data_IF_017079049731
#
_entry.id   IF_017079049731
#
_cell.length_a   1.000
_cell.length_b   1.000
_cell.length_c   1.000
_cell.angle_alpha   90.00
_cell.angle_beta   90.00
_cell.angle_gamma   90.00
#
_symmetry.space_group_name_H-M   'P 1'
#
loop_
_entity.id
_entity.type
_entity.pdbx_description
1 polymer ?
#
# COMPACT_ATOMS: atom_id res chain seq x y z
N UNK A 1 12.68 19.31 8.75
CA UNK A 1 12.15 19.62 10.52
C UNK A 1 10.68 19.74 10.45
N UNK A 2 9.89 18.97 11.09
CA UNK A 2 8.41 18.73 11.28
C UNK A 2 8.44 18.85 12.58
N UNK A 3 7.35 19.45 12.56
CA UNK A 3 6.71 19.71 14.81
C UNK A 3 5.75 19.15 14.83
N UNK A 4 5.59 17.89 15.35
CA UNK A 4 4.66 17.09 16.48
C UNK A 4 4.37 17.66 17.27
N UNK A 5 2.79 17.13 17.85
CA UNK A 5 2.27 17.76 19.06
C UNK A 5 1.89 16.68 20.17
N UNK A 6 1.99 15.58 19.59
CA UNK A 6 1.93 14.00 20.14
C UNK A 6 2.79 13.12 19.57
N UNK A 7 3.29 12.28 20.49
CA UNK A 7 3.96 11.06 20.19
C UNK A 7 3.66 9.81 20.73
N UNK A 8 3.70 8.70 20.23
CA UNK A 8 3.46 7.09 20.89
C UNK A 8 4.53 6.73 20.95
N UNK A 9 4.59 5.57 22.01
CA UNK A 9 6.01 5.15 22.56
C UNK A 9 5.13 3.58 22.72
N UNK A 10 5.95 2.38 22.72
CA UNK A 10 5.30 1.48 23.04
C UNK A 10 6.53 0.92 24.28
N UNK A 11 5.53 0.54 25.40
CA UNK A 11 5.76 -0.21 26.67
C UNK A 11 5.16 -1.61 26.97
N UNK A 12 5.46 -2.45 27.53
CA UNK A 12 5.40 -3.73 27.80
C UNK A 12 4.12 -4.24 26.40
N UNK A 13 4.33 -3.82 24.79
CA UNK A 13 3.15 -4.43 24.27
C UNK A 13 2.33 -3.27 24.00
N UNK A 14 1.68 -2.42 24.93
CA UNK A 14 0.90 -1.52 25.16
C UNK A 14 1.14 -0.01 24.49
N UNK A 15 0.48 1.09 23.78
CA UNK A 15 0.53 1.24 23.09
C UNK A 15 0.23 2.70 23.99
N UNK A 16 1.42 4.14 24.09
CA UNK A 16 1.19 5.27 24.86
C UNK A 16 1.26 6.03 24.45
N UNK A 17 0.39 7.31 24.67
CA UNK A 17 0.45 8.19 23.91
C UNK A 17 0.99 9.67 25.14
N UNK A 18 1.88 10.11 24.12
CA UNK A 18 3.01 11.18 25.14
C UNK A 18 2.24 13.09 24.27
N UNK A 19 1.83 13.72 25.12
CA UNK A 19 2.11 15.04 24.25
C UNK A 19 2.71 16.23 25.10
N UNK A 20 2.84 17.09 23.87
CA UNK A 20 4.42 17.86 24.32
C UNK A 20 4.26 18.65 25.00
N UNK A 21 2.93 18.81 25.95
CA UNK A 21 2.84 19.91 26.73
C UNK A 21 3.39 19.26 27.87
N UNK A 22 3.86 17.79 28.17
CA UNK A 22 4.32 16.85 28.96
C UNK A 22 5.93 16.86 29.51
N UNK A 23 6.33 17.27 27.81
CA UNK A 23 7.53 17.66 28.05
C UNK A 23 8.07 18.56 29.42
N UNK A 24 7.28 19.79 29.79
CA UNK A 24 7.48 20.55 30.57
C UNK A 24 8.06 20.16 32.04
N UNK A 25 7.65 19.03 31.81
CA UNK A 25 8.34 18.05 33.54
C UNK A 25 9.46 17.63 32.76
N UNK A 26 10.42 17.71 33.50
CA UNK A 26 11.63 16.89 33.74
C UNK A 26 12.06 15.84 33.54
N UNK A 27 11.28 14.75 34.62
CA UNK A 27 11.34 13.46 34.13
C UNK A 27 10.87 12.86 33.25
N UNK A 28 9.73 13.62 32.10
CA UNK A 28 9.35 13.11 31.41
C UNK A 28 10.07 13.06 30.08
N UNK A 29 10.83 14.64 30.28
CA UNK A 29 11.66 14.65 28.83
C UNK A 29 12.74 14.09 29.25
N UNK A 30 13.06 13.15 30.27
CA UNK A 30 14.34 12.59 30.48
C UNK A 30 14.20 11.19 30.00
N UNK A 31 12.69 10.70 30.28
CA UNK A 31 12.06 9.31 29.90
C UNK A 31 11.58 9.49 28.25
N UNK A 32 11.30 10.09 27.61
CA UNK A 32 11.25 10.82 26.17
C UNK A 32 12.50 10.73 25.41
N UNK A 33 13.48 11.09 26.04
CA UNK A 33 15.06 11.26 25.36
C UNK A 33 15.51 9.56 25.20
N UNK A 34 15.16 8.36 26.10
CA UNK A 34 15.13 7.25 26.21
C UNK A 34 14.58 6.50 25.38
N UNK A 35 13.11 6.46 24.97
CA UNK A 35 12.40 5.93 24.43
C UNK A 35 12.15 5.95 22.97
N UNK A 36 11.59 4.82 22.02
CA UNK A 36 11.44 4.49 20.64
C UNK A 36 9.83 5.48 20.75
N UNK A 37 10.00 6.97 20.14
CA UNK A 37 8.97 7.68 19.77
C UNK A 37 8.44 7.62 18.49
N UNK A 38 7.33 7.61 18.13
CA UNK A 38 6.50 7.79 16.48
C UNK A 38 5.55 8.48 16.57
N UNK A 39 5.37 8.94 15.41
CA UNK A 39 4.03 9.37 15.19
C UNK A 39 2.78 8.36 15.28
N UNK A 40 1.15 8.74 14.82
CA UNK A 40 0.21 8.01 15.18
C UNK A 40 0.42 6.82 14.12
N UNK A 41 0.71 7.41 12.93
CA UNK A 41 0.96 6.61 11.73
C UNK A 41 2.31 5.12 11.63
N UNK A 42 3.28 5.67 12.82
CA UNK A 42 4.22 4.79 12.76
C UNK A 42 5.25 4.90 11.97
N UNK A 43 5.13 6.22 11.05
CA UNK A 43 5.99 6.66 9.78
C UNK A 43 7.12 7.35 10.21
N UNK A 44 7.22 8.07 11.08
CA UNK A 44 7.73 9.53 11.50
C UNK A 44 8.69 9.04 13.13
N UNK A 45 9.92 8.18 12.89
CA UNK A 45 10.46 8.31 14.33
C UNK A 45 10.51 9.69 14.84
N UNK A 46 10.30 9.99 16.00
CA UNK A 46 10.22 11.22 16.55
C UNK A 46 11.37 11.55 17.54
N UNK A 47 11.55 12.85 17.62
CA UNK A 47 12.57 13.04 19.08
C UNK A 47 12.22 14.34 19.92
N UNK A 48 12.09 14.26 21.35
CA UNK A 48 11.73 15.16 22.22
C UNK A 48 12.64 17.03 21.74
N UNK A 49 11.45 17.55 21.62
CA UNK A 49 12.19 18.97 21.25
C UNK A 49 11.29 20.02 22.12
N UNK A 50 12.47 20.63 22.85
CA UNK A 50 12.34 21.92 23.69
C UNK A 50 13.46 23.20 23.70
N UNK A 51 12.71 23.80 23.06
CA UNK A 51 13.03 25.43 22.88
C UNK A 51 12.40 26.44 23.29
N UNK A 52 13.09 27.61 24.64
CA UNK A 52 12.67 28.45 24.98
C UNK A 52 11.15 28.68 25.67
N UNK A 53 9.90 28.09 25.37
CA UNK A 53 8.61 27.99 25.59
C UNK A 53 8.27 26.93 24.48
N UNK A 54 8.72 26.27 23.84
CA UNK A 54 7.94 25.31 22.86
C UNK A 54 8.19 24.09 23.06
N UNK A 55 7.48 23.46 23.47
CA UNK A 55 7.70 21.70 23.77
C UNK A 55 6.97 21.25 22.29
N UNK A 56 7.74 20.29 21.78
CA UNK A 56 6.86 19.48 20.69
C UNK A 56 8.15 17.97 20.55
N UNK A 57 7.79 17.29 19.36
CA UNK A 57 8.69 16.03 18.73
C UNK A 57 9.34 16.43 17.94
N UNK A 58 10.00 16.34 17.39
CA UNK A 58 10.61 16.58 15.72
C UNK A 58 10.98 15.22 15.03
N UNK A 59 11.18 15.28 14.36
CA UNK A 59 11.44 14.34 12.84
C UNK A 59 12.77 14.98 12.07
N UNK A 60 13.65 14.71 12.34
CA UNK A 60 14.92 14.69 10.86
C UNK A 60 14.56 14.89 9.65
N UNK A 61 13.39 14.33 9.73
CA UNK A 61 13.24 13.81 8.13
C UNK A 61 12.50 15.28 7.43
N UNK A 62 13.58 15.67 6.22
CA UNK A 62 13.52 17.27 5.61
C UNK A 62 12.23 17.28 4.80
N UNK A 63 11.33 16.31 4.33
CA UNK A 63 10.38 15.75 3.50
C UNK A 63 9.33 15.12 4.45
N UNK A 64 8.47 16.79 5.05
CA UNK A 64 6.71 15.71 5.11
C UNK A 64 6.13 15.18 3.81
N UNK A 65 6.35 14.17 3.76
CA UNK A 65 5.31 13.41 2.87
C UNK A 65 3.62 12.96 4.00
N UNK A 66 2.79 13.90 3.80
CA UNK A 66 1.80 14.20 4.40
C UNK A 66 1.12 13.02 4.63
N UNK A 67 0.08 12.75 5.55
CA UNK A 67 -0.94 11.52 5.79
C UNK A 67 -1.65 11.25 4.33
N UNK A 68 -1.02 10.13 3.78
CA UNK A 68 -2.24 9.68 2.58
C UNK A 68 -3.18 10.35 3.14
N UNK A 69 -4.18 10.96 2.19
CA UNK A 69 -5.44 11.25 2.88
C UNK A 69 -6.00 10.28 3.25
N UNK A 70 -6.82 10.98 4.93
CA UNK A 70 -7.34 9.56 5.51
C UNK A 70 -8.32 9.18 4.64
N UNK A 71 -8.66 7.94 4.37
CA UNK A 71 -9.75 7.42 3.35
C UNK A 71 -10.72 7.01 4.53
N UNK A 72 -11.96 7.87 3.98
CA UNK A 72 -13.03 7.34 4.85
C UNK A 72 -14.02 5.97 4.51
N UNK A 73 -13.11 5.02 4.89
CA UNK A 73 -13.04 3.78 4.52
C UNK A 73 -14.29 3.12 5.25
N UNK A 74 -15.17 2.24 4.45
CA UNK A 74 -16.36 1.79 5.30
C UNK A 74 -15.61 0.85 5.81
N UNK A 75 -16.66 0.22 7.13
CA UNK A 75 -16.67 -1.19 7.64
C UNK A 75 -16.32 -2.17 6.36
N UNK A 76 -17.14 -2.38 4.90
CA UNK A 76 -16.83 -3.11 4.14
C UNK A 76 -15.35 -3.52 3.17
N UNK A 77 -15.09 -2.05 3.26
CA UNK A 77 -13.46 -1.68 2.72
C UNK A 77 -12.37 -2.71 3.93
N UNK A 78 -12.66 -2.14 5.06
CA UNK A 78 -11.83 -2.82 5.81
C UNK A 78 -11.72 -4.51 6.15
N UNK A 79 -13.02 -4.86 6.27
CA UNK A 79 -13.49 -6.19 6.44
C UNK A 79 -12.95 -6.91 4.87
N UNK A 80 -13.06 -6.03 3.58
CA UNK A 80 -12.83 -7.05 2.38
C UNK A 80 -11.29 -7.15 2.54
N UNK A 81 -10.10 -5.92 3.16
CA UNK A 81 -8.61 -6.12 3.63
C UNK A 81 -8.32 -7.24 3.97
N UNK A 82 -9.16 -6.85 5.05
CA UNK A 82 -9.10 -8.48 6.16
C UNK A 82 -9.13 -10.11 5.39
N UNK A 83 -9.85 -9.71 4.90
CA UNK A 83 -10.17 -11.17 4.20
C UNK A 83 -9.48 -11.66 3.01
N UNK A 84 -9.37 -10.85 2.27
CA UNK A 84 -8.03 -10.44 1.18
C UNK A 84 -6.39 -10.77 1.58
N UNK A 85 -6.19 -10.30 3.19
CA UNK A 85 -5.01 -10.50 3.44
C UNK A 85 -4.82 -11.84 4.16
N UNK A 86 -5.94 -12.09 4.87
CA UNK A 86 -6.12 -14.03 5.74
C UNK A 86 -6.10 -14.90 4.25
N UNK A 87 -6.45 -14.68 3.12
CA UNK A 87 -6.83 -15.45 1.73
C UNK A 87 -5.23 -15.85 1.46
N UNK A 88 -4.64 -14.43 1.28
CA UNK A 88 -3.37 -14.24 0.63
C UNK A 88 -2.05 -14.98 1.77
N UNK A 89 -2.14 -14.78 2.85
CA UNK A 89 -1.14 -15.73 3.71
C UNK A 89 -1.28 -17.02 4.05
N UNK A 90 -2.64 -17.72 3.92
CA UNK A 90 -3.12 -18.83 3.80
C UNK A 90 -2.09 -19.96 2.83
N UNK A 91 -1.98 -19.52 1.61
CA UNK A 91 -1.93 -20.12 1.13
C UNK A 91 -0.70 -19.40 0.24
N UNK A 92 0.24 -20.01 -1.06
CA UNK A 92 0.86 -19.69 -2.30
C UNK A 92 0.25 -19.80 -3.30
N UNK A 93 0.21 -18.42 -3.59
CA UNK A 93 -0.94 -18.21 -4.97
C UNK A 93 0.28 -18.08 -5.73
N UNK A 94 0.06 -18.19 -7.38
CA UNK A 94 0.35 -18.00 -8.57
C UNK A 94 -0.62 -16.67 -9.21
N UNK A 95 0.24 -15.63 -9.27
CA UNK A 95 -0.40 -14.29 -9.63
C UNK A 95 -0.14 -14.44 -11.81
N UNK A 96 -1.94 -14.70 -12.29
CA UNK A 96 -1.44 -15.25 -13.40
C UNK A 96 -2.46 -14.41 -14.35
N UNK A 97 -2.32 -13.97 -15.81
CA UNK A 97 -3.18 -13.40 -16.56
C UNK A 97 -3.34 -14.54 -17.85
N UNK A 98 -4.73 -14.01 -18.10
CA UNK A 98 -5.34 -14.52 -19.52
C UNK A 98 -4.61 -14.14 -20.38
N UNK A 99 -4.07 -15.67 -21.64
CA UNK A 99 -3.51 -15.10 -22.73
C UNK A 99 -4.68 -14.74 -23.73
N UNK A 100 -5.06 -13.52 -23.88
CA UNK A 100 -6.07 -13.34 -25.76
C UNK A 100 -5.47 -14.19 -26.72
N UNK A 101 -4.69 -14.62 -26.78
CA UNK A 101 -4.33 -15.18 -28.09
C UNK A 101 -4.32 -16.47 -28.28
N UNK A 102 -4.62 -17.11 -27.03
CA UNK A 102 -5.00 -18.70 -26.63
C UNK A 102 -6.22 -18.79 -25.89
N UNK A 103 -6.97 -19.06 -26.29
CA UNK A 103 -8.42 -19.63 -25.57
C UNK A 103 -8.63 -20.76 -24.89
N UNK A 104 -7.29 -21.81 -25.32
CA UNK A 104 -7.12 -23.10 -24.40
C UNK A 104 -7.05 -22.98 -23.14
N UNK A 105 -7.57 -23.50 -22.08
CA UNK A 105 -7.47 -23.54 -20.88
C UNK A 105 -6.21 -23.48 -19.98
N UNK A 106 -5.43 -23.76 -21.26
CA UNK A 106 -3.75 -23.79 -20.75
C UNK A 106 -3.37 -22.84 -20.78
N UNK A 107 -3.53 -21.57 -21.42
CA UNK A 107 -2.77 -20.34 -21.99
C UNK A 107 -2.79 -19.64 -20.73
N UNK A 108 -2.45 -19.63 -19.18
CA UNK A 108 -1.88 -18.69 -18.70
C UNK A 108 -0.84 -18.29 -18.86
N UNK A 109 -0.56 -16.76 -18.30
CA UNK A 109 0.97 -16.50 -18.29
C UNK A 109 1.22 -16.17 -17.17
N UNK A 110 1.95 -16.53 -16.37
CA UNK A 110 2.07 -16.45 -14.81
C UNK A 110 3.45 -14.97 -14.91
N UNK A 111 2.84 -14.05 -13.94
CA UNK A 111 3.32 -12.57 -13.57
C UNK A 111 4.22 -12.77 -12.19
N UNK A 112 3.94 -13.82 -11.33
CA UNK A 112 4.28 -14.06 -10.24
C UNK A 112 4.35 -15.43 -9.55
N UNK A 113 5.05 -16.16 -9.03
CA UNK A 113 5.15 -17.20 -8.23
C UNK A 113 5.21 -16.73 -6.19
N UNK A 114 4.25 -16.73 -5.54
CA UNK A 114 4.29 -16.20 -4.33
C UNK A 114 4.72 -17.14 -3.18
N UNK A 115 5.72 -18.31 -3.26
CA UNK A 115 6.14 -18.88 -2.80
C UNK A 115 6.66 -18.10 -1.67
N UNK A 116 6.32 -18.38 -0.27
CA UNK A 116 7.12 -17.48 0.91
C UNK A 116 6.95 -16.29 1.13
N UNK A 117 6.20 -15.40 -0.10
CA UNK A 117 5.71 -14.10 0.24
C UNK A 117 5.68 -13.82 1.76
N UNK A 118 6.49 -12.67 2.06
CA UNK A 118 5.69 -11.91 3.02
C UNK A 118 4.69 -10.84 2.63
N UNK A 119 3.01 -11.38 3.33
CA UNK A 119 2.06 -10.16 2.87
C UNK A 119 2.04 -9.51 4.52
N UNK A 120 1.41 -8.21 4.38
CA UNK A 120 1.06 -7.70 5.31
C UNK A 120 -0.37 -6.64 5.01
N UNK A 121 -0.70 -5.78 5.53
CA UNK A 121 -1.87 -4.61 5.66
C UNK A 121 -1.67 -3.26 5.68
N UNK A 122 -1.84 -2.28 4.94
CA UNK A 122 -1.58 -0.64 5.23
C UNK A 122 0.17 -0.35 5.15
N UNK A 123 0.71 -0.90 4.12
CA UNK A 123 2.41 -0.95 3.94
C UNK A 123 2.71 0.49 3.18
N UNK A 124 3.32 1.29 3.78
CA UNK A 124 3.95 2.57 3.28
C UNK A 124 5.18 2.14 2.89
N UNK A 125 5.68 2.32 1.60
CA UNK A 125 6.30 2.33 0.51
C UNK A 125 7.13 3.32 0.01
N UNK A 126 8.67 3.61 0.27
CA UNK A 126 9.20 4.50 -0.74
C UNK A 126 9.76 3.89 -2.12
N UNK A 127 9.01 3.72 -3.33
CA UNK A 127 9.43 3.35 -4.37
C UNK A 127 10.79 4.37 -5.31
N UNK A 128 10.58 6.06 -5.03
CA UNK A 128 11.81 6.40 -4.80
C UNK A 128 11.97 7.74 -3.92
N UNK A 129 13.03 8.83 -4.01
CA UNK A 129 12.93 10.27 -3.46
C UNK A 129 11.91 10.91 -3.35
N UNK A 130 10.95 10.46 -4.40
CA UNK A 130 9.66 11.38 -4.71
C UNK A 130 8.45 10.89 -4.50
N UNK A 131 8.61 9.67 -4.55
CA UNK A 131 7.56 8.48 -4.71
C UNK A 131 6.86 8.03 -3.49
N UNK A 132 6.10 7.77 -2.98
CA UNK A 132 5.90 7.13 -1.89
C UNK A 132 4.16 6.49 -1.96
N UNK A 133 3.83 5.29 -1.49
CA UNK A 133 2.83 5.01 -1.58
C UNK A 133 2.09 3.93 -0.02
N UNK A 134 1.13 4.23 0.03
CA UNK A 134 0.36 3.36 1.06
C UNK A 134 -0.16 2.58 0.13
N UNK A 135 -0.46 1.26 0.35
CA UNK A 135 -0.44 -0.10 -0.20
C UNK A 135 -1.86 -0.58 1.37
N UNK A 136 -3.15 -1.03 0.67
CA UNK A 136 -4.02 -1.87 1.60
C UNK A 136 -3.44 -3.01 2.01
N UNK A 137 -2.73 -3.86 1.01
CA UNK A 137 -2.27 -5.32 1.14
C UNK A 137 -0.89 -5.14 0.26
N UNK A 138 0.39 -5.33 0.77
CA UNK A 138 1.47 -5.60 0.33
C UNK A 138 2.26 -6.89 0.20
N UNK A 139 2.72 -7.55 -0.41
CA UNK A 139 3.03 -8.67 -0.54
C UNK A 139 4.84 -8.73 -1.07
N UNK A 140 6.02 -8.99 -0.44
CA UNK A 140 7.31 -9.38 -0.80
C UNK A 140 7.95 -10.78 -0.54
N UNK A 141 8.88 -10.68 -1.66
CA UNK A 141 9.62 -12.00 -1.65
C UNK A 141 10.64 -11.71 -0.20
N UNK A 142 10.13 -13.58 0.64
CA UNK A 142 11.83 -13.55 1.88
C UNK A 142 12.96 -13.46 1.57
N UNK A 143 13.25 -13.18 0.68
CA UNK A 143 14.60 -12.30 0.08
C UNK A 143 15.07 -10.98 0.11
N UNK A 144 14.05 -10.10 0.39
CA UNK A 144 13.75 -9.04 0.09
C UNK A 144 14.58 -8.69 -1.26
N UNK A 145 14.72 -8.77 -2.39
CA UNK A 145 15.31 -8.88 -3.53
C UNK A 145 13.80 -9.09 -4.45
N UNK A 146 13.80 -7.53 -5.05
CA UNK A 146 12.75 -7.31 -6.25
C UNK A 146 13.66 -7.68 -7.54
N UNK A 147 12.70 -8.65 -7.99
CA UNK A 147 13.03 -8.57 -9.87
C UNK A 147 11.91 -8.99 -10.64
N UNK A 148 12.14 -8.88 -11.89
CA UNK A 148 10.42 -9.63 -12.92
C UNK A 148 10.11 -10.74 -12.42
N UNK A 149 10.92 -11.72 -11.52
CA UNK A 149 10.39 -12.84 -11.80
C UNK A 149 10.12 -13.13 -9.75
N UNK A 150 10.18 -12.21 -9.30
CA UNK A 150 9.73 -12.19 -8.15
C UNK A 150 9.44 -10.43 -7.91
N UNK A 151 8.76 -10.00 -8.80
CA UNK A 151 8.30 -8.63 -8.04
C UNK A 151 7.19 -8.30 -6.92
N UNK A 152 7.91 -6.90 -6.30
CA UNK A 152 6.56 -6.65 -5.33
C UNK A 152 5.18 -6.72 -6.10
N UNK A 153 4.12 -7.17 -4.81
CA UNK A 153 2.80 -6.82 -5.34
C UNK A 153 2.11 -6.15 -4.15
N UNK A 154 1.37 -5.49 -5.01
CA UNK A 154 0.36 -4.64 -4.13
C UNK A 154 -1.23 -4.95 -4.18
N UNK A 155 -2.26 -4.88 -3.60
CA UNK A 155 -3.50 -4.93 -4.30
C UNK A 155 -4.30 -3.96 -3.32
N UNK A 156 -5.17 -3.35 -4.04
CA UNK A 156 -5.68 -1.59 -3.59
C UNK A 156 -7.16 -1.96 -3.59
N UNK A 157 -7.78 -2.38 -2.54
CA UNK A 157 -8.83 -2.35 -2.69
C UNK A 157 -9.81 -1.24 -2.55
N UNK A 158 -10.97 -0.94 -3.53
CA UNK A 158 -11.73 -0.05 -3.58
C UNK A 158 -13.11 -0.44 -3.23
N UNK A 159 -13.12 0.67 -2.69
CA UNK A 159 -15.07 0.55 -1.62
C UNK A 159 -15.62 1.73 -2.59
N UNK A 160 -15.47 2.87 -2.21
CA UNK A 160 -16.49 4.42 -2.72
C UNK A 160 -15.79 4.74 -3.90
N UNK A 161 -14.31 5.20 -3.21
CA UNK A 161 -13.73 6.44 -4.26
C UNK A 161 -12.46 5.41 -4.82
N UNK A 162 -12.36 5.98 -6.03
CA UNK A 162 -10.85 5.51 -6.79
C UNK A 162 -9.99 6.53 -6.44
N UNK A 163 -8.89 5.65 -6.12
CA UNK A 163 -7.56 6.73 -6.12
C UNK A 163 -7.21 8.09 -6.68
N UNK A 164 -6.61 8.81 -6.15
CA UNK A 164 -6.82 10.53 -6.13
C UNK A 164 -5.76 9.95 -7.85
N UNK A 165 -5.61 10.97 -8.57
CA UNK A 165 -5.15 11.30 -9.85
C UNK A 165 -3.76 11.24 -9.78
N UNK A 166 -3.40 11.75 -8.70
CA UNK A 166 -1.69 11.87 -7.88
C UNK A 166 -1.78 10.81 -7.65
N UNK A 167 -2.68 9.96 -6.66
CA UNK A 167 -1.68 8.50 -6.39
C UNK A 167 -1.75 7.67 -7.43
N UNK A 168 -2.84 7.57 -8.55
CA UNK A 168 -2.10 7.12 -9.74
C UNK A 168 -1.03 7.03 -10.43
N UNK A 169 -1.17 8.48 -10.75
CA UNK A 169 0.44 9.02 -11.61
C UNK A 169 1.99 8.84 -10.77
N UNK A 170 1.88 8.41 -9.18
CA UNK A 170 2.58 7.85 -8.37
C UNK A 170 2.83 6.48 -8.41
N UNK A 171 1.62 5.68 -8.49
CA UNK A 171 1.58 3.78 -8.62
C UNK A 171 2.05 3.69 -10.24
N UNK A 172 2.23 4.55 -11.20
CA UNK A 172 2.90 4.19 -12.91
C UNK A 172 4.33 4.54 -12.68
N UNK A 173 4.71 5.39 -12.25
CA UNK A 173 6.64 5.87 -11.78
C UNK A 173 6.94 4.90 -10.65
N UNK A 174 6.05 4.89 -9.45
CA UNK A 174 6.81 3.32 -8.99
C UNK A 174 6.89 1.96 -9.55
N UNK A 175 6.16 1.20 -10.76
CA UNK A 175 5.68 0.28 -10.95
C UNK A 175 6.87 0.55 -12.43
N UNK A 176 7.11 1.65 -12.97
CA UNK A 176 8.03 2.11 -13.94
C UNK A 176 9.49 1.83 -13.81
N UNK A 177 9.57 2.27 -12.18
CA UNK A 177 11.45 2.52 -11.96
C UNK A 177 11.87 0.67 -10.71
N UNK A 178 10.59 0.33 -10.69
CA UNK A 178 10.65 -1.00 -9.71
C UNK A 178 9.66 -1.84 -9.98
N UNK A 179 10.08 -3.74 -10.13
CA UNK A 179 9.31 -4.87 -10.29
C UNK A 179 8.09 -4.94 -9.29
N UNK A 180 7.16 -4.39 -9.54
CA UNK A 180 5.89 -4.52 -8.81
C UNK A 180 4.83 -4.18 -9.47
N UNK A 181 3.83 -5.22 -9.24
CA UNK A 181 2.21 -5.47 -9.90
C UNK A 181 1.99 -4.73 -8.37
N UNK A 182 0.86 -3.59 -8.74
CA UNK A 182 -0.77 -3.18 -8.15
C UNK A 182 -1.82 -3.95 -8.85
N UNK A 183 -2.31 -4.40 -8.14
CA UNK A 183 -3.63 -4.80 -8.65
C UNK A 183 -4.75 -4.02 -8.21
N UNK A 184 -5.65 -4.30 -8.58
CA UNK A 184 -7.17 -3.65 -7.54
C UNK A 184 -8.27 -5.14 -7.32
N UNK A 185 -9.27 -4.69 -5.95
CA UNK A 185 -10.02 -5.75 -5.83
C UNK A 185 -11.10 -4.45 -5.42
N UNK A 186 -12.10 -5.06 -5.33
CA UNK A 186 -13.68 -3.83 -5.76
C UNK A 186 -14.70 -4.35 -4.86
N UNK A 187 -15.43 -3.38 -4.20
CA UNK A 187 -16.09 -4.54 -2.81
C UNK A 187 -17.03 -4.36 -3.53
N UNK A 188 -17.49 -3.44 -4.01
CA UNK A 188 -19.14 -3.44 -4.84
C UNK A 188 -19.11 -4.61 -5.86
N UNK A 189 -18.09 -5.15 -6.49
CA UNK A 189 -17.87 -6.27 -7.72
C UNK A 189 -16.70 -7.19 -7.20
N UNK A 190 -16.20 -8.15 -6.17
CA UNK A 190 -15.49 -8.91 -5.98
C UNK A 190 -15.40 -9.93 -6.48
N UNK A 191 -14.13 -10.65 -7.23
CA UNK A 191 -13.51 -11.25 -8.12
C UNK A 191 -13.93 -10.97 -9.54
N UNK A 192 -14.44 -9.52 -9.72
CA UNK A 192 -14.29 -8.66 -11.12
C UNK A 192 -12.93 -7.95 -11.20
N UNK A 193 -12.30 -7.48 -10.38
CA UNK A 193 -10.87 -7.30 -10.64
C UNK A 193 -9.72 -7.57 -10.30
N UNK A 194 -10.06 -8.70 -9.08
CA UNK A 194 -9.07 -9.57 -9.17
C UNK A 194 -10.22 -11.07 -8.73
N UNK A 195 -9.87 -11.80 -9.23
CA UNK A 195 -10.31 -13.46 -9.27
C UNK A 195 -9.40 -14.29 -8.74
N UNK A 196 -9.76 -14.42 -7.57
CA UNK A 196 -9.15 -15.91 -6.29
C UNK A 196 -9.83 -17.16 -6.68
N UNK A 197 -9.05 -17.84 -7.22
CA UNK A 197 -9.70 -18.89 -6.99
C UNK A 197 -8.56 -19.79 -6.24
N UNK A 198 -9.07 -20.17 -4.86
CA UNK A 198 -8.66 -21.09 -3.84
C UNK A 198 -8.04 -22.41 -3.97
N UNK A 199 -9.18 -23.16 -4.70
CA UNK A 199 -8.94 -24.52 -5.25
C UNK A 199 -7.96 -24.59 -6.07
N UNK A 200 -7.52 -24.03 -7.02
CA UNK A 200 -6.44 -24.31 -8.03
C UNK A 200 -5.14 -23.06 -7.31
N UNK A 201 -4.82 -22.68 -6.59
CA UNK A 201 -3.98 -21.47 -5.98
C UNK A 201 -4.02 -20.50 -6.73
N UNK A 202 -4.74 -19.62 -7.01
CA UNK A 202 -4.13 -18.67 -8.59
C UNK A 202 -4.80 -17.02 -7.96
N UNK A 203 -4.35 -16.05 -8.38
CA UNK A 203 -5.01 -14.86 -8.21
C UNK A 203 -4.52 -14.52 -9.79
N UNK A 204 -5.77 -13.57 -10.37
CA UNK A 204 -5.44 -13.63 -11.83
C UNK A 204 -6.10 -12.24 -11.55
N UNK A 205 -5.41 -10.80 -11.84
CA UNK A 205 -5.63 -9.49 -11.95
C UNK A 205 -6.43 -9.60 -13.33
N UNK A 206 -7.59 -8.91 -13.43
CA UNK A 206 -8.20 -8.43 -14.95
C UNK A 206 -7.55 -6.85 -14.91
N UNK A 207 -7.05 -6.05 -14.35
CA UNK A 207 -6.62 -4.62 -14.22
C UNK A 207 -5.86 -4.78 -13.10
N UNK A 208 -4.36 -4.32 -13.22
CA UNK A 208 -3.26 -3.73 -12.54
C UNK A 208 -2.30 -2.80 -13.45
N UNK A 209 -1.65 -2.39 -12.61
CA UNK A 209 -0.48 -1.23 -13.02
C UNK A 209 1.03 -2.40 -12.90
N UNK A 210 1.53 -1.98 -14.01
CA UNK A 210 3.05 -2.87 -14.47
C UNK A 210 3.99 -1.93 -15.46
N UNK A 211 5.49 -1.94 -15.37
CA UNK A 211 5.91 -1.64 -15.89
C UNK A 211 5.41 0.17 -16.43
N UNK A 212 5.10 0.64 -15.63
CA UNK A 212 4.35 2.54 -15.90
C UNK A 212 3.49 2.33 -16.82
N UNK A 213 2.48 1.33 -16.81
CA UNK A 213 1.55 1.23 -17.49
C UNK A 213 -0.06 0.32 -16.76
N UNK A 214 -1.08 0.73 -17.50
CA UNK A 214 -2.31 0.01 -17.02
C UNK A 214 -1.98 -1.13 -18.05
N UNK A 215 -2.36 -2.68 -17.37
CA UNK A 215 -3.06 -3.90 -18.03
C UNK A 215 -4.12 -3.90 -17.95
N UNK A 216 -4.82 -4.59 -18.80
CA UNK A 216 -6.00 -5.21 -19.03
C UNK A 216 -5.35 -7.19 -19.79
N UNK A 217 -6.04 -7.98 -18.80
CA UNK A 217 -5.10 -9.45 -18.92
C UNK A 217 -3.97 -8.67 -19.74
N UNK A 218 -3.34 -9.36 -21.03
CA UNK A 218 -2.04 -9.33 -21.32
C UNK A 218 -2.44 -8.22 -22.21
N UNK A 219 -2.68 -7.20 -22.06
CA UNK A 219 -2.84 -6.03 -23.41
C UNK A 219 -2.60 -4.87 -22.56
N UNK A 220 -1.22 -4.42 -22.98
CA UNK A 220 -1.23 -3.16 -22.14
C UNK A 220 -1.63 -2.11 -23.10
N UNK A 221 -2.44 -1.09 -21.87
CA UNK A 221 -2.92 -0.05 -22.31
C UNK A 221 -2.16 1.45 -22.18
N UNK A 222 -1.93 1.72 -23.76
CA UNK A 222 -0.78 3.00 -23.31
C UNK A 222 -1.43 4.57 -22.84
N UNK A 223 -1.70 4.46 -21.74
CA UNK A 223 -2.39 6.12 -20.84
C UNK A 223 -0.64 6.18 -20.09
N UNK A 224 -0.74 7.58 -19.97
CA UNK A 224 0.84 8.38 -19.67
C UNK A 224 0.48 9.28 -18.96
N UNK A 225 -0.89 9.42 -18.28
CA UNK A 225 -1.56 10.12 -17.14
C UNK A 225 -2.07 9.53 -15.84
N UNK A 226 -2.13 9.67 -14.75
CA UNK A 226 -3.29 9.50 -13.51
C UNK A 226 -4.15 9.73 -14.04
N UNK A 227 -4.93 10.94 -14.71
CA UNK A 227 -5.88 11.38 -15.02
C UNK A 227 -6.60 10.03 -16.06
N UNK A 228 -5.87 9.98 -17.43
CA UNK A 228 -6.33 8.92 -17.82
C UNK A 228 -6.36 7.36 -17.47
N UNK A 229 -6.14 7.17 -17.12
CA UNK A 229 -5.44 5.80 -15.80
C UNK A 229 -7.33 5.68 -14.84
N UNK A 230 -7.46 6.76 -13.90
CA UNK A 230 -8.41 6.82 -13.05
C UNK A 230 -9.88 7.18 -13.96
N UNK A 231 -9.98 7.86 -15.22
CA UNK A 231 -11.33 8.10 -16.02
C UNK A 231 -11.29 6.74 -16.60
N UNK A 232 -10.52 5.75 -17.17
CA UNK A 232 -10.47 4.55 -17.34
C UNK A 232 -11.18 3.11 -16.38
N UNK A 233 -10.53 3.66 -15.42
CA UNK A 233 -10.70 2.37 -14.31
C UNK A 233 -12.39 2.93 -13.49
N UNK A 234 -12.48 4.18 -13.83
CA UNK A 234 -14.29 4.89 -13.33
C UNK A 234 -14.67 4.57 -13.94
N UNK A 235 -14.84 3.83 -15.52
CA UNK A 235 -15.82 3.50 -16.68
C UNK A 235 -15.59 2.69 -16.77
N UNK A 236 -14.68 1.57 -16.28
CA UNK A 236 -15.04 0.36 -16.45
C UNK A 236 -15.69 -0.19 -15.02
N UNK A 237 -15.59 0.40 -13.98
CA UNK A 237 -16.56 0.58 -12.45
C UNK A 237 -17.98 0.52 -13.17
N UNK A 238 -17.98 1.58 -13.61
CA UNK A 238 -19.60 2.21 -14.20
C UNK A 238 -20.32 1.22 -15.10
N UNK A 239 -19.41 0.42 -16.03
CA UNK A 239 -20.14 -0.94 -16.72
C UNK A 239 -20.37 -2.23 -15.85
N UNK A 240 -20.45 -2.08 -14.53
CA UNK A 240 -20.26 -2.95 -13.84
C UNK A 240 -21.78 -3.39 -12.53
N UNK A 241 -21.71 -1.70 -12.45
CA UNK A 241 -22.97 -1.07 -12.03
C UNK A 241 -24.08 -1.38 -12.31
#
# INVERSE_FOLDING_TARGET
MILFKEAFYCEQGEFYKMKAEELSKVDVLLKAKTMDLWDETKEFRLSPFVRKNEYGFISLVRNFRGPVEGHDDSDAHEQRISDLHDMLISESYRFVIANKYDTSMSSVITLADTDGYFWDQFIFRDYSYSTNLAHDIFGMSPSCNTSEANPYIAVEVVDKVMPSEETFANMLEATENMPCIICFDVVSAPGTFLEINEEKCYCKPKYFIYDGSIWKDNVRLDYDTGTAVKEFLVKELSLLS
#
